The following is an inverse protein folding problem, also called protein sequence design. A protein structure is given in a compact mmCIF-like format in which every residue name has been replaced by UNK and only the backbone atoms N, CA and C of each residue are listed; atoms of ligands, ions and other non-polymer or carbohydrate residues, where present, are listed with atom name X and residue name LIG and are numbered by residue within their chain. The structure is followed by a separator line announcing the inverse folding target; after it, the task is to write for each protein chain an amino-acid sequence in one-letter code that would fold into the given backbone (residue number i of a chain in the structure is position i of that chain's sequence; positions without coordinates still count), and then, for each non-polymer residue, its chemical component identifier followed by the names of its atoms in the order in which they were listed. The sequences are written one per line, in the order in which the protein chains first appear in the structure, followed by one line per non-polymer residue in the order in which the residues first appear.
data_IF_988894484286
#
_entry.id   IF_988894484286
#
_cell.length_a   1.000
_cell.length_b   1.000
_cell.length_c   1.000
_cell.angle_alpha   90.00
_cell.angle_beta   90.00
_cell.angle_gamma   90.00
#
_symmetry.space_group_name_H-M   'P 1'
#
loop_
_entity.id
_entity.type
_entity.pdbx_description
1 polymer ?
#
# COMPACT_ATOMS: atom_id res chain seq x y z
N UNK A 1 56.20 30.40 -69.23
CA UNK A 1 55.58 29.26 -68.45
C UNK A 1 54.39 29.63 -67.63
N UNK A 2 54.42 31.01 -67.26
CA UNK A 2 53.11 31.51 -66.31
C UNK A 2 51.64 30.93 -66.53
N UNK A 3 51.48 31.32 -67.80
CA UNK A 3 49.97 30.80 -68.07
C UNK A 3 49.41 29.58 -67.86
N UNK A 4 50.14 28.19 -67.93
CA UNK A 4 50.46 26.69 -67.89
C UNK A 4 49.07 26.51 -66.66
N UNK A 5 50.30 27.17 -65.36
CA UNK A 5 49.99 26.67 -64.14
C UNK A 5 48.62 26.90 -63.35
N UNK A 6 47.88 28.75 -64.16
CA UNK A 6 46.84 28.69 -64.08
C UNK A 6 45.72 28.24 -64.08
N UNK A 7 45.93 27.54 -65.29
CA UNK A 7 44.80 26.69 -66.30
C UNK A 7 45.07 24.99 -65.40
N UNK A 8 45.00 24.44 -64.75
CA UNK A 8 46.08 23.36 -64.49
C UNK A 8 45.04 23.75 -62.66
N UNK A 9 45.52 24.53 -62.18
CA UNK A 9 44.92 25.19 -60.38
C UNK A 9 43.86 25.27 -60.81
N UNK A 10 42.83 25.80 -62.05
CA UNK A 10 41.03 26.09 -62.20
C UNK A 10 40.78 25.10 -62.83
N UNK A 11 41.27 23.99 -63.12
CA UNK A 11 40.61 22.29 -63.63
C UNK A 11 40.86 21.79 -62.63
N UNK A 12 41.42 21.41 -61.38
CA UNK A 12 41.44 20.46 -60.13
C UNK A 12 40.42 21.50 -59.29
N UNK A 13 39.99 22.58 -58.77
CA UNK A 13 39.03 23.43 -58.08
C UNK A 13 37.75 23.06 -58.85
N UNK A 14 37.49 22.87 -60.17
CA UNK A 14 36.56 22.63 -60.75
C UNK A 14 36.49 20.56 -60.63
N UNK A 15 36.98 20.08 -60.45
CA UNK A 15 36.47 18.17 -60.33
C UNK A 15 36.42 18.56 -58.69
N UNK A 16 37.17 19.06 -57.51
CA UNK A 16 36.84 19.01 -56.03
C UNK A 16 35.46 19.84 -56.07
N UNK A 17 35.04 20.60 -57.19
CA UNK A 17 33.17 21.09 -56.70
C UNK A 17 32.53 20.20 -57.21
N UNK A 18 32.74 19.42 -58.26
CA UNK A 18 32.26 18.48 -59.15
C UNK A 18 32.02 16.80 -58.30
N UNK A 19 33.01 16.94 -57.44
CA UNK A 19 33.36 16.01 -56.50
C UNK A 19 32.47 16.32 -54.71
N UNK A 20 32.82 17.46 -54.29
CA UNK A 20 31.57 17.70 -53.54
C UNK A 20 30.15 17.63 -53.83
N UNK A 21 29.63 18.67 -54.56
CA UNK A 21 28.29 18.36 -55.25
C UNK A 21 28.16 16.50 -55.57
N UNK A 22 28.71 16.04 -55.78
CA UNK A 22 28.41 14.42 -56.42
C UNK A 22 27.65 14.01 -54.89
N UNK A 23 29.33 14.00 -53.90
CA UNK A 23 29.02 13.54 -52.27
C UNK A 23 27.28 14.24 -51.65
N UNK A 24 27.28 15.17 -51.78
CA UNK A 24 25.69 15.75 -51.10
C UNK A 24 24.82 15.12 -51.99
N UNK A 25 24.40 15.05 -52.97
CA UNK A 25 23.70 14.35 -54.06
C UNK A 25 23.59 13.25 -53.49
N UNK A 26 24.78 12.28 -53.35
CA UNK A 26 24.86 10.78 -52.37
C UNK A 26 24.17 10.81 -51.24
N UNK A 27 24.43 11.83 -50.26
CA UNK A 27 23.85 11.73 -49.20
C UNK A 27 22.46 12.20 -48.59
N UNK A 28 21.87 12.83 -49.62
CA UNK A 28 20.73 13.45 -49.75
C UNK A 28 19.52 12.50 -50.11
N UNK A 29 19.51 11.05 -51.26
CA UNK A 29 19.30 9.99 -51.95
C UNK A 29 19.42 9.62 -50.63
N UNK A 30 20.61 9.30 -49.74
CA UNK A 30 20.22 7.93 -48.96
C UNK A 30 19.65 8.69 -47.75
N UNK A 31 19.82 9.75 -47.09
CA UNK A 31 18.76 10.11 -46.49
C UNK A 31 17.27 10.33 -46.58
N UNK A 32 17.05 10.10 -47.95
CA UNK A 32 16.09 10.60 -48.55
C UNK A 32 15.14 8.97 -48.19
N UNK A 33 15.93 8.05 -48.53
CA UNK A 33 15.49 6.63 -48.51
C UNK A 33 15.58 5.89 -47.19
N UNK A 34 16.51 6.45 -46.11
CA UNK A 34 16.22 6.32 -44.74
C UNK A 34 14.59 6.83 -44.15
N UNK A 35 14.12 8.13 -44.77
CA UNK A 35 13.31 8.57 -44.27
C UNK A 35 12.10 8.10 -44.88
N UNK A 36 12.27 7.42 -46.36
CA UNK A 36 10.62 6.71 -46.44
C UNK A 36 10.40 5.55 -46.08
N UNK A 37 11.74 4.77 -45.66
CA UNK A 37 11.51 3.87 -44.66
C UNK A 37 11.28 3.96 -43.50
N UNK A 38 11.48 4.95 -42.57
CA UNK A 38 10.89 5.22 -41.49
C UNK A 38 9.50 5.64 -41.70
N UNK A 39 9.07 6.30 -42.48
CA UNK A 39 7.34 6.51 -42.79
C UNK A 39 6.64 4.97 -43.07
N UNK A 40 7.40 4.06 -43.93
CA UNK A 40 6.64 2.74 -43.76
C UNK A 40 6.77 2.00 -42.69
N UNK A 41 7.82 1.98 -42.00
CA UNK A 41 7.34 1.38 -40.43
C UNK A 41 6.74 2.00 -39.92
N UNK A 42 6.85 3.63 -39.80
CA UNK A 42 5.29 4.15 -38.81
C UNK A 42 4.26 3.50 -39.43
N UNK A 43 3.84 3.62 -40.64
CA UNK A 43 2.75 3.37 -41.14
C UNK A 43 1.97 1.76 -40.91
N UNK A 44 3.62 0.72 -40.86
CA UNK A 44 2.92 -1.19 -40.70
C UNK A 44 2.81 -0.91 -39.16
N UNK A 45 3.29 -0.43 -38.09
CA UNK A 45 3.58 0.10 -36.97
C UNK A 45 2.12 0.20 -36.77
N UNK A 46 1.37 1.46 -37.01
CA UNK A 46 -0.45 1.51 -36.83
C UNK A 46 -1.39 0.60 -37.72
N UNK A 47 -0.84 0.41 -38.74
CA UNK A 47 -1.96 -0.71 -38.81
C UNK A 47 -1.74 -2.37 -38.24
N UNK A 48 -0.28 -2.58 -37.63
CA UNK A 48 -0.85 -4.14 -36.57
C UNK A 48 -1.25 -3.36 -35.24
N UNK A 49 -1.05 -2.07 -34.89
CA UNK A 49 -2.04 -1.35 -33.22
C UNK A 49 -3.60 -1.46 -33.97
N UNK A 50 -3.92 -1.18 -34.86
CA UNK A 50 -5.27 -1.11 -35.24
C UNK A 50 -5.74 -2.61 -35.28
N UNK A 51 -4.70 -3.61 -35.77
CA UNK A 51 -5.62 -4.97 -35.87
C UNK A 51 -5.75 -5.44 -34.55
N UNK A 52 -4.66 -4.91 -34.02
CA UNK A 52 -4.03 -5.35 -32.58
C UNK A 52 -5.61 -4.88 -31.37
N UNK A 53 -5.85 -3.55 -31.63
CA UNK A 53 -6.96 -3.00 -30.93
C UNK A 53 -8.33 -3.57 -31.65
N UNK A 54 -8.38 -4.15 -32.68
CA UNK A 54 -9.64 -4.76 -33.25
C UNK A 54 -9.81 -5.91 -32.61
N UNK A 55 -8.83 -6.90 -32.66
CA UNK A 55 -8.59 -8.03 -31.66
C UNK A 55 -9.05 -7.86 -30.22
N UNK A 56 -8.53 -6.98 -29.48
CA UNK A 56 -8.60 -6.83 -27.99
C UNK A 56 -9.92 -6.02 -27.61
N UNK A 57 -10.84 -5.18 -28.79
CA UNK A 57 -12.15 -4.69 -28.90
C UNK A 57 -12.93 -6.38 -29.02
N UNK A 58 -12.66 -7.42 -29.41
CA UNK A 58 -13.74 -8.63 -29.94
C UNK A 58 -13.44 -9.47 -28.59
N UNK A 59 -12.44 -9.43 -28.30
CA UNK A 59 -12.17 -10.15 -27.10
C UNK A 59 -12.59 -9.66 -25.70
N UNK A 60 -13.01 -8.43 -25.72
CA UNK A 60 -13.36 -7.59 -24.47
C UNK A 60 -15.12 -7.76 -25.12
N UNK A 61 -15.39 -7.66 -25.41
CA UNK A 61 -16.79 -8.00 -26.13
C UNK A 61 -17.24 -9.42 -25.58
N UNK A 62 -16.16 -10.09 -26.20
CA UNK A 62 -16.77 -11.31 -26.03
C UNK A 62 -16.77 -12.16 -24.20
N UNK A 63 -15.70 -11.38 -23.51
CA UNK A 63 -15.71 -11.21 -21.62
C UNK A 63 -17.11 -10.59 -21.28
N UNK A 64 -17.12 -9.32 -22.08
CA UNK A 64 -18.73 -9.04 -21.87
C UNK A 64 -19.75 -9.44 -21.72
N UNK A 65 -19.71 -10.54 -22.63
CA UNK A 65 -20.94 -11.65 -22.93
C UNK A 65 -20.61 -12.73 -22.09
N UNK A 66 -19.76 -13.13 -21.07
CA UNK A 66 -19.80 -14.00 -20.27
C UNK A 66 -19.81 -13.45 -18.89
N UNK A 67 -19.89 -12.31 -18.70
CA UNK A 67 -19.96 -11.52 -17.11
C UNK A 67 -21.48 -11.78 -17.17
N UNK A 68 -21.68 -12.78 -15.51
CA UNK A 68 -22.93 -13.19 -15.12
C UNK A 68 -24.16 -12.06 -15.84
N UNK A 69 -25.41 -12.81 -16.04
CA UNK A 69 -26.51 -11.46 -16.31
C UNK A 69 -26.46 -10.72 -14.90
N UNK A 70 -26.80 -9.65 -15.37
CA UNK A 70 -27.11 -8.26 -14.28
C UNK A 70 -28.36 -8.82 -13.50
N UNK A 71 -29.43 -9.59 -13.75
CA UNK A 71 -30.23 -10.18 -13.24
C UNK A 71 -29.91 -11.42 -12.01
N UNK A 72 -29.19 -12.06 -12.57
CA UNK A 72 -28.12 -13.48 -11.58
C UNK A 72 -27.17 -12.19 -10.68
N UNK A 73 -26.49 -11.10 -11.04
CA UNK A 73 -26.09 -10.19 -10.10
C UNK A 73 -26.86 -9.46 -8.88
N UNK A 74 -28.16 -9.39 -9.59
CA UNK A 74 -28.86 -8.62 -8.55
C UNK A 74 -29.70 -10.08 -7.49
N UNK A 75 -30.18 -11.06 -8.33
CA UNK A 75 -30.17 -12.06 -7.28
C UNK A 75 -29.08 -12.37 -6.07
N UNK A 76 -28.30 -12.43 -6.80
CA UNK A 76 -26.95 -12.83 -5.96
C UNK A 76 -26.59 -11.68 -4.82
N UNK A 77 -26.96 -10.70 -5.02
CA UNK A 77 -27.04 -9.26 -4.30
C UNK A 77 -28.49 -9.29 -3.02
N UNK A 78 -29.60 -9.70 -3.58
CA UNK A 78 -30.19 -9.76 -2.77
C UNK A 78 -30.38 -11.18 -1.90
N UNK A 79 -29.93 -12.57 -2.36
CA UNK A 79 -29.65 -13.82 -1.61
C UNK A 79 -28.41 -13.43 -0.31
N UNK A 80 -26.79 -12.40 -0.94
CA UNK A 80 -25.99 -12.22 -0.02
C UNK A 80 -26.75 -10.68 0.94
N UNK A 81 -27.63 -9.94 0.86
CA UNK A 81 -28.26 -9.41 1.64
C UNK A 81 -29.11 -9.66 2.81
N UNK A 82 -29.93 -11.25 2.25
CA UNK A 82 -30.83 -12.09 3.02
C UNK A 82 -29.61 -12.60 4.23
N UNK A 83 -28.41 -13.58 3.59
CA UNK A 83 -27.85 -14.05 4.32
C UNK A 83 -27.28 -13.30 5.37
N UNK A 84 -26.96 -11.95 4.66
CA UNK A 84 -26.04 -11.29 5.70
C UNK A 84 -27.08 -10.75 6.94
N UNK A 85 -29.18 -10.51 6.46
CA UNK A 85 -29.87 -10.20 7.48
C UNK A 85 -29.78 -11.65 8.36
N UNK A 86 -29.99 -12.43 8.21
CA UNK A 86 -29.68 -14.16 8.99
C UNK A 86 -28.63 -14.24 9.51
N UNK A 87 -27.56 -13.70 9.12
CA UNK A 87 -26.80 -13.89 9.94
C UNK A 87 -26.74 -12.50 11.08
N UNK A 88 -27.57 -11.42 11.13
CA UNK A 88 -27.47 -10.27 11.80
C UNK A 88 -28.47 -11.19 12.78
N UNK A 89 -29.67 -11.52 12.26
CA UNK A 89 -30.17 -12.31 13.62
C UNK A 89 -29.75 -13.30 14.57
N UNK A 90 -29.08 -14.11 13.81
CA UNK A 90 -28.46 -15.03 14.52
C UNK A 90 -27.20 -14.40 15.18
N UNK A 91 -26.73 -13.18 15.08
CA UNK A 91 -25.52 -12.87 15.55
C UNK A 91 -26.23 -11.28 16.61
N UNK A 92 -27.35 -11.19 17.35
CA UNK A 92 -27.44 -10.10 17.85
C UNK A 92 -27.15 -10.21 19.37
N UNK A 93 -25.64 -10.68 19.35
CA UNK A 93 -24.28 -10.04 20.08
C UNK A 93 -23.79 -9.29 19.80
N UNK A 94 -23.56 -7.91 20.09
CA UNK A 94 -22.58 -7.09 19.80
C UNK A 94 -21.22 -7.63 19.57
N UNK A 95 -20.47 -7.47 18.25
CA UNK A 95 -18.85 -8.43 18.25
C UNK A 95 -18.39 -8.01 19.25
N UNK A 96 -18.24 -9.74 20.42
CA UNK A 96 -17.39 -9.37 21.29
C UNK A 96 -15.67 -9.79 21.35
N UNK A 97 -15.34 -8.32 20.98
CA UNK A 97 -13.73 -8.41 21.09
C UNK A 97 -13.61 -9.34 22.40
N UNK A 98 -12.44 -10.10 21.59
CA UNK A 98 -11.95 -11.53 23.04
C UNK A 98 -10.48 -10.17 23.28
N UNK A 99 -10.88 -9.52 24.74
CA UNK A 99 -9.65 -9.00 25.30
C UNK A 99 -8.42 -10.17 25.41
N UNK A 100 -7.62 -10.05 25.18
CA UNK A 100 -6.38 -10.94 25.01
C UNK A 100 -4.76 -10.23 25.83
N UNK A 101 -4.05 -10.35 26.06
CA UNK A 101 -3.12 -10.09 26.92
C UNK A 101 -1.74 -10.47 25.88
N UNK A 102 -0.54 -9.95 25.44
CA UNK A 102 0.25 -10.07 24.49
C UNK A 102 0.87 -11.18 25.10
N UNK A 103 1.67 -12.28 24.78
CA UNK A 103 2.65 -13.01 25.21
C UNK A 103 3.99 -12.04 25.26
N UNK A 104 4.43 -12.16 26.74
CA UNK A 104 5.66 -11.80 27.66
C UNK A 104 6.67 -11.37 26.34
N UNK A 105 7.47 -10.50 25.95
CA UNK A 105 9.15 -10.54 25.33
C UNK A 105 9.38 -9.83 26.90
N UNK A 106 10.29 -10.06 27.34
CA UNK A 106 10.97 -9.51 28.81
C UNK A 106 11.29 -8.22 28.84
N UNK A 107 10.55 -7.06 29.66
CA UNK A 107 11.28 -6.11 29.53
C UNK A 107 12.20 -5.52 29.35
N UNK A 108 12.69 -4.40 28.56
CA UNK A 108 14.45 -3.71 28.79
C UNK A 108 13.79 -2.90 30.01
N UNK A 109 14.94 -2.70 30.79
CA UNK A 109 15.23 -2.07 31.66
C UNK A 109 14.90 -0.67 30.81
N UNK A 110 13.92 0.60 32.60
CA UNK A 110 13.64 1.54 31.78
C UNK A 110 15.00 2.79 32.17
N UNK A 111 14.69 3.81 31.38
CA UNK A 111 16.16 4.37 30.65
C UNK A 111 15.78 5.96 32.13
N UNK A 112 16.85 5.76 32.72
CA UNK A 112 17.05 6.71 34.12
C UNK A 112 17.34 8.22 33.39
N UNK A 113 16.09 8.91 33.40
CA UNK A 113 16.20 10.04 32.88
C UNK A 113 14.84 10.51 32.64
N UNK A 114 14.48 12.17 32.89
CA UNK A 114 13.04 12.56 32.44
C UNK A 114 13.22 13.07 31.10
N UNK A 115 12.98 12.36 30.19
CA UNK A 115 12.89 12.18 28.79
C UNK A 115 11.33 11.14 28.16
N UNK A 116 10.19 11.97 28.17
CA UNK A 116 8.75 11.38 27.66
C UNK A 116 9.26 10.39 26.94
N UNK A 117 9.27 8.83 27.67
CA UNK A 117 9.18 7.74 27.35
C UNK A 117 8.69 7.38 25.85
N UNK A 118 8.72 6.86 24.26
CA UNK A 118 7.69 7.11 23.49
C UNK A 118 6.90 5.72 24.11
N UNK A 119 5.75 5.63 23.29
CA UNK A 119 4.27 4.67 23.79
C UNK A 119 4.69 3.68 23.12
N UNK A 120 5.22 2.61 23.64
CA UNK A 120 5.73 0.94 22.40
C UNK A 120 4.87 -0.05 22.73
N UNK A 121 4.16 -1.04 21.80
CA UNK A 121 3.31 -2.06 22.04
C UNK A 121 4.49 -3.32 21.29
N UNK A 122 4.89 -4.25 22.61
CA UNK A 122 5.92 -4.97 22.12
C UNK A 122 5.03 -6.51 22.33
N UNK A 123 5.26 -7.50 21.50
CA UNK A 123 4.55 -8.92 21.93
C UNK A 123 4.24 -10.08 20.52
N UNK A 124 3.73 -10.59 20.49
CA UNK A 124 3.58 -11.80 19.43
C UNK A 124 1.79 -12.30 19.88
N UNK A 125 1.24 -12.19 18.72
CA UNK A 125 -0.43 -12.23 18.33
C UNK A 125 -0.46 -13.22 17.89
N UNK A 126 -1.22 -14.46 17.84
CA UNK A 126 -1.52 -15.27 16.75
C UNK A 126 -2.84 -15.07 16.09
N UNK A 127 -3.12 -14.85 14.68
CA UNK A 127 -4.19 -14.22 14.29
C UNK A 127 -4.13 -15.93 12.94
N UNK A 128 -6.15 -15.52 12.75
CA UNK A 128 -5.93 -16.56 11.30
C UNK A 128 -5.96 -14.93 10.50
N UNK A 129 -5.82 -15.37 9.05
CA UNK A 129 -5.90 -14.14 8.08
C UNK A 129 -6.78 -13.88 8.43
N UNK A 130 -7.32 -12.37 7.67
CA UNK A 130 -8.37 -11.62 7.51
C UNK A 130 -8.61 -11.47 9.09
N UNK A 131 -8.58 -11.82 10.36
CA UNK A 131 -8.80 -11.65 11.16
C UNK A 131 -7.56 -10.07 11.67
N UNK A 132 -8.57 -8.97 11.99
CA UNK A 132 -8.42 -7.87 13.08
C UNK A 132 -7.98 -7.61 14.26
N UNK A 133 -6.29 -7.45 14.19
CA UNK A 133 -5.69 -7.29 15.65
C UNK A 133 -5.91 -5.50 15.56
N UNK A 134 -6.31 -5.41 17.05
CA UNK A 134 -6.32 -3.79 17.64
C UNK A 134 -5.76 -3.54 18.55
N UNK A 135 -4.91 -2.72 18.88
CA UNK A 135 -4.16 -2.48 20.28
C UNK A 135 -4.22 -0.55 20.33
N UNK A 136 -3.60 -0.53 21.42
CA UNK A 136 -3.36 0.83 21.86
C UNK A 136 -4.36 1.78 23.13
N UNK A 137 -5.02 2.41 22.67
CA UNK A 137 -6.00 3.11 23.16
C UNK A 137 -4.95 4.49 24.28
N UNK A 138 -4.23 4.43 23.82
CA UNK A 138 -3.26 5.66 24.27
C UNK A 138 -3.82 6.99 24.51
N UNK A 139 -3.56 8.20 25.13
CA UNK A 139 -3.86 9.28 25.06
C UNK A 139 -3.13 9.98 23.47
N UNK A 140 -4.03 10.58 22.99
CA UNK A 140 -2.91 11.08 21.67
C UNK A 140 -2.56 12.93 22.47
N UNK A 141 -1.67 13.02 21.42
CA UNK A 141 -1.41 14.73 20.96
C UNK A 141 -2.71 15.54 21.09
N UNK A 142 -3.85 15.24 20.47
CA UNK A 142 -4.51 15.85 19.87
C UNK A 142 -5.70 15.30 20.94
N UNK A 143 -6.34 17.10 21.87
CA UNK A 143 -6.92 16.95 23.47
C UNK A 143 -8.06 15.89 22.79
N UNK A 144 -8.66 15.48 23.84
CA UNK A 144 -9.94 14.15 23.93
C UNK A 144 -9.61 13.18 22.64
N UNK A 145 -8.84 12.68 22.42
CA UNK A 145 -8.99 11.92 21.10
C UNK A 145 -7.39 10.24 22.10
N UNK A 146 -7.66 9.33 21.50
CA UNK A 146 -6.85 7.82 21.63
C UNK A 146 -6.43 7.31 20.50
N UNK A 147 -5.07 6.91 20.49
CA UNK A 147 -4.41 6.36 19.51
C UNK A 147 -4.72 4.80 19.48
N UNK A 148 -5.46 4.12 18.30
CA UNK A 148 -4.94 3.00 18.21
C UNK A 148 -4.69 2.61 17.14
N UNK A 149 -4.12 1.13 17.19
CA UNK A 149 -3.11 0.39 16.16
C UNK A 149 -3.92 -0.65 15.64
N UNK A 150 -4.05 -0.95 14.12
CA UNK A 150 -5.07 -2.00 13.79
C UNK A 150 -4.23 -2.92 12.55
N UNK A 151 -4.54 -3.72 13.15
CA UNK A 151 -3.29 -4.65 12.14
C UNK A 151 -4.32 -5.92 11.63
N UNK A 152 -3.73 -6.20 9.84
CA UNK A 152 -4.67 -7.45 9.38
C UNK A 152 -3.90 -8.37 8.18
N UNK A 153 -3.40 -9.17 8.83
CA UNK A 153 -2.72 -10.42 8.06
C UNK A 153 -3.32 -10.69 6.82
N UNK A 154 -2.70 -10.97 5.61
CA UNK A 154 -3.61 -11.42 3.88
C UNK A 154 -2.40 -12.41 3.93
N UNK A 155 -2.51 -13.14 3.24
CA UNK A 155 -1.97 -14.48 2.56
C UNK A 155 -1.91 -14.00 1.28
N UNK A 156 -0.72 -13.91 0.33
CA UNK A 156 -0.42 -14.18 -1.19
C UNK A 156 -0.58 -15.30 -1.89
N UNK A 157 -0.47 -15.17 -3.31
CA UNK A 157 -1.45 -16.61 -3.57
C UNK A 157 0.40 -17.04 -3.83
N UNK A 158 1.91 -16.18 -3.58
CA UNK A 158 2.78 -16.52 -3.63
C UNK A 158 3.62 -17.13 -2.57
N UNK A 159 2.83 -16.89 -1.21
CA UNK A 159 3.07 -17.45 0.01
C UNK A 159 3.71 -16.39 0.56
N UNK A 160 3.75 -15.21 0.35
CA UNK A 160 4.23 -13.88 1.37
C UNK A 160 2.65 -13.36 1.65
N UNK A 161 3.24 -12.78 3.15
CA UNK A 161 2.14 -12.34 3.85
C UNK A 161 2.05 -10.55 3.69
N UNK A 162 1.04 -10.29 3.67
CA UNK A 162 0.78 -8.65 3.45
C UNK A 162 -0.07 -8.50 4.66
N UNK A 163 0.51 -7.31 5.36
CA UNK A 163 0.19 -6.68 6.92
C UNK A 163 -0.70 -5.28 6.07
N UNK A 164 -1.35 -5.49 6.20
CA UNK A 164 -2.39 -4.21 6.47
C UNK A 164 -2.46 -3.64 7.85
N UNK A 165 -1.81 -2.04 8.10
CA UNK A 165 -1.43 -1.52 9.18
C UNK A 165 -2.22 -0.26 9.30
N UNK A 166 -3.10 0.11 10.20
CA UNK A 166 -3.77 1.19 10.40
C UNK A 166 -3.71 1.89 11.86
N UNK A 167 -3.21 3.40 11.24
CA UNK A 167 -3.18 3.86 12.83
C UNK A 167 -3.99 5.06 12.97
N UNK A 168 -5.12 5.53 13.86
CA UNK A 168 -6.16 5.90 13.97
C UNK A 168 -6.54 6.64 15.01
N UNK A 169 -6.99 8.44 15.30
CA UNK A 169 -7.12 8.92 16.27
C UNK A 169 -8.39 8.93 16.66
N UNK A 170 -8.97 8.59 17.70
CA UNK A 170 -10.64 8.70 17.85
C UNK A 170 -10.38 9.65 18.78
N UNK A 171 -11.87 9.93 18.88
CA UNK A 171 -12.03 11.12 19.85
C UNK A 171 -13.11 10.17 21.02
N UNK A 172 -12.80 10.55 22.38
CA UNK A 172 -12.84 9.96 23.72
C UNK A 172 -14.48 9.03 23.19
N UNK A 173 -15.07 10.05 23.12
CA UNK A 173 -17.12 10.12 22.85
C UNK A 173 -17.02 8.61 22.34
N UNK A 174 -16.00 8.78 20.90
CA UNK A 174 -16.45 7.51 19.92
C UNK A 174 -15.79 6.31 20.65
N UNK A 175 -15.02 6.01 21.12
CA UNK A 175 -14.29 5.28 22.02
C UNK A 175 -15.06 3.78 22.04
N UNK A 176 -16.08 4.39 23.23
CA UNK A 176 -17.02 3.49 23.67
C UNK A 176 -17.80 2.92 22.25
N UNK A 177 -18.55 3.63 21.74
CA UNK A 177 -19.51 3.71 20.49
C UNK A 177 -18.52 2.29 19.16
N UNK A 178 -17.55 2.50 19.18
CA UNK A 178 -16.58 1.73 18.43
C UNK A 178 -16.62 0.43 19.04
N UNK A 179 -16.65 0.48 20.25
CA UNK A 179 -16.46 -1.17 21.57
C UNK A 179 -14.79 -1.58 21.41
N UNK A 180 -14.09 0.34 21.52
CA UNK A 180 -13.10 -0.01 21.99
C UNK A 180 -12.70 0.30 23.70
N UNK A 181 -13.54 0.89 24.33
CA UNK A 181 -13.36 0.85 25.49
C UNK A 181 -12.65 0.22 26.48
N UNK A 182 -12.59 -0.83 26.57
CA UNK A 182 -11.49 -1.96 26.91
C UNK A 182 -10.11 -2.15 26.83
N UNK A 183 -9.96 -1.18 25.28
CA UNK A 183 -8.78 -1.07 25.30
C UNK A 183 -7.88 0.36 25.62
N UNK A 184 -8.57 0.96 26.35
CA UNK A 184 -7.84 2.13 26.64
C UNK A 184 -7.32 1.82 27.89
N UNK A 185 -5.94 2.74 27.52
CA UNK A 185 -4.68 2.32 28.46
C UNK A 185 -4.16 3.64 28.94
N UNK A 186 -3.65 3.46 30.17
CA UNK A 186 -3.45 5.05 30.89
C UNK A 186 -1.64 4.54 30.80
N UNK A 187 -0.83 3.74 30.64
CA UNK A 187 0.12 2.91 31.37
C UNK A 187 0.92 2.96 29.62
N UNK A 188 1.96 4.03 29.64
CA UNK A 188 3.08 4.02 28.26
C UNK A 188 3.42 2.37 27.35
N UNK A 189 2.87 1.35 28.03
CA UNK A 189 2.99 0.08 27.47
C UNK A 189 1.72 -0.59 27.08
N UNK A 190 1.66 -0.75 26.43
CA UNK A 190 -0.37 -1.16 25.67
C UNK A 190 0.00 -3.00 25.88
N UNK A 191 -0.12 -3.80 26.93
CA UNK A 191 -0.13 -5.23 26.66
C UNK A 191 -0.95 -5.60 26.07
N UNK A 192 -2.45 -5.29 25.96
CA UNK A 192 -3.77 -5.47 25.43
C UNK A 192 -3.78 -5.35 24.13
N UNK A 193 -4.55 -6.22 23.78
CA UNK A 193 -5.19 -6.63 22.34
C UNK A 193 -6.46 -6.76 22.31
N UNK A 194 -7.38 -6.61 21.31
CA UNK A 194 -8.50 -6.59 21.32
C UNK A 194 -8.13 -7.89 19.71
N UNK A 195 -9.03 -9.09 19.50
CA UNK A 195 -9.23 -9.85 17.62
C UNK A 195 -10.66 -9.58 17.61
N UNK A 196 -10.53 -9.06 16.21
CA UNK A 196 -12.19 -9.10 15.14
C UNK A 196 -12.23 -10.07 14.21
N UNK A 197 -12.94 -10.88 14.05
CA UNK A 197 -13.21 -11.60 13.22
C UNK A 197 -13.13 -10.50 11.36
N UNK A 198 -13.08 -11.52 10.28
CA UNK A 198 -12.86 -10.64 9.39
C UNK A 198 -14.31 -9.72 8.73
N UNK A 199 -14.90 -10.35 8.99
CA UNK A 199 -16.30 -9.57 9.33
C UNK A 199 -16.17 -7.92 9.78
N UNK A 200 -16.08 -8.09 11.47
CA UNK A 200 -15.68 -7.52 12.21
C UNK A 200 -15.19 -6.36 12.12
N UNK A 201 -13.90 -7.03 11.82
CA UNK A 201 -13.01 -5.99 11.40
C UNK A 201 -12.97 -5.17 10.29
N UNK A 202 -13.39 -5.64 9.21
CA UNK A 202 -13.62 -4.64 8.11
C UNK A 202 -15.33 -3.58 8.63
N UNK A 203 -15.95 -4.31 9.22
CA UNK A 203 -17.21 -2.88 9.56
C UNK A 203 -16.06 -1.93 10.83
N UNK A 204 -15.53 -2.48 11.45
CA UNK A 204 -14.61 -1.80 12.60
C UNK A 204 -14.12 -0.32 11.63
N UNK A 205 -13.26 -0.98 10.56
CA UNK A 205 -12.54 0.60 9.63
C UNK A 205 -13.72 1.03 8.73
N UNK A 206 -14.47 0.67 8.74
CA UNK A 206 -15.77 1.16 7.54
C UNK A 206 -16.10 2.23 8.99
N UNK A 207 -16.63 1.58 10.36
CA UNK A 207 -16.85 3.02 11.18
C UNK A 207 -15.99 3.85 11.69
N UNK A 208 -14.59 3.16 11.87
CA UNK A 208 -13.60 4.78 12.11
C UNK A 208 -13.79 5.73 10.69
N UNK A 209 -13.87 5.14 9.57
CA UNK A 209 -13.57 5.82 8.53
C UNK A 209 -15.12 7.06 8.34
N UNK A 210 -16.24 6.53 8.94
CA UNK A 210 -17.65 6.82 8.81
C UNK A 210 -17.29 7.56 10.16
N UNK A 211 -17.17 7.71 11.14
CA UNK A 211 -17.20 8.72 12.43
C UNK A 211 -16.78 9.83 12.53
N UNK A 212 -17.53 10.40 12.68
CA UNK A 212 -16.81 12.18 12.97
C UNK A 212 -16.11 12.32 14.05
N UNK A 213 -15.12 13.34 13.68
CA UNK A 213 -13.54 13.65 14.18
C UNK A 213 -12.78 12.19 14.35
N UNK A 214 -13.10 11.08 13.84
CA UNK A 214 -12.34 10.65 13.64
C UNK A 214 -11.33 10.66 12.52
N UNK A 215 -9.45 10.44 13.17
CA UNK A 215 -8.74 11.05 12.32
C UNK A 215 -8.03 9.74 11.73
N UNK A 216 -7.87 8.78 10.40
CA UNK A 216 -7.08 7.84 10.24
C UNK A 216 -5.70 8.50 9.49
N UNK A 217 -4.73 8.07 10.94
CA UNK A 217 -3.30 9.00 11.08
C UNK A 217 -2.64 8.35 9.22
N UNK A 218 -2.58 7.28 9.00
CA UNK A 218 -2.04 6.37 8.08
C UNK A 218 -2.16 5.04 7.96
N UNK A 219 -1.96 4.02 6.69
CA UNK A 219 -2.57 3.28 6.61
C UNK A 219 -1.49 2.26 5.73
N UNK A 220 -0.77 1.99 6.15
CA UNK A 220 0.60 1.36 5.31
C UNK A 220 0.21 -0.09 4.97
N UNK A 221 0.93 -0.21 3.89
CA UNK A 221 0.46 -1.67 3.50
C UNK A 221 2.01 -2.18 3.51
N UNK A 222 2.59 -3.64 3.88
CA UNK A 222 3.42 -4.39 3.31
C UNK A 222 3.85 -5.45 3.12
N UNK A 223 4.40 -6.38 2.32
CA UNK A 223 4.39 -7.44 2.18
C UNK A 223 5.90 -8.15 2.53
N UNK A 224 5.93 -9.28 3.10
CA UNK A 224 7.45 -9.84 3.34
C UNK A 224 7.15 -11.60 3.68
N UNK A 225 7.73 -12.04 3.74
CA UNK A 225 7.76 -13.39 3.65
C UNK A 225 7.93 -14.12 5.22
N UNK A 226 7.15 -15.11 5.54
CA UNK A 226 7.26 -15.76 6.61
C UNK A 226 8.54 -16.09 7.08
N UNK A 227 8.86 -15.65 8.37
CA UNK A 227 9.82 -15.65 9.28
C UNK A 227 10.66 -14.17 8.91
N UNK A 228 10.19 -13.67 8.36
CA UNK A 228 11.27 -12.56 7.91
C UNK A 228 10.68 -11.01 8.25
N UNK A 229 11.72 -10.41 9.31
CA UNK A 229 11.51 -9.01 9.77
C UNK A 229 11.14 -7.85 8.92
N UNK A 230 10.36 -7.39 9.29
CA UNK A 230 10.18 -5.88 7.93
C UNK A 230 9.30 -4.53 9.00
N UNK A 231 9.64 -3.57 8.91
CA UNK A 231 9.93 -2.53 9.70
C UNK A 231 9.03 -1.35 8.36
N UNK A 232 8.26 -0.93 9.19
CA UNK A 232 7.47 0.46 8.54
C UNK A 232 7.94 2.10 9.73
N UNK A 233 8.25 2.59 8.93
CA UNK A 233 8.35 4.04 9.63
C UNK A 233 7.78 4.94 8.77
N UNK A 234 7.08 6.13 9.64
CA UNK A 234 6.18 7.12 9.17
C UNK A 234 7.13 8.55 10.01
N UNK A 235 7.29 9.61 9.22
CA UNK A 235 7.67 10.62 9.74
C UNK A 235 9.19 10.26 10.72
N UNK A 236 9.60 11.57 11.38
CA UNK A 236 10.92 11.52 11.96
C UNK A 236 12.36 11.82 10.94
N UNK A 237 12.94 12.48 11.25
CA UNK A 237 14.35 12.65 10.83
C UNK A 237 15.52 12.04 12.08
N UNK A 238 14.78 12.01 13.39
CA UNK A 238 15.51 11.71 14.43
C UNK A 238 15.01 10.24 14.94
N UNK A 239 15.60 9.40 15.88
CA UNK A 239 14.59 8.78 16.66
C UNK A 239 13.77 8.97 18.22
N UNK A 240 12.73 8.54 17.43
CA UNK A 240 11.53 8.86 18.34
C UNK A 240 10.49 9.86 17.78
N UNK A 241 11.10 10.35 16.97
CA UNK A 241 9.62 11.56 16.21
C UNK A 241 8.64 11.41 15.44
N UNK A 242 8.78 9.70 14.74
CA UNK A 242 7.53 9.30 13.69
C UNK A 242 7.33 7.96 14.54
N UNK A 243 6.18 7.41 13.91
CA UNK A 243 5.37 6.11 13.56
C UNK A 243 6.44 4.86 13.32
N UNK A 244 6.75 4.03 14.03
CA UNK A 244 7.67 3.24 14.01
C UNK A 244 6.88 1.63 14.17
N UNK A 245 6.81 1.04 13.45
CA UNK A 245 6.29 -0.29 13.48
C UNK A 245 7.24 -1.60 12.98
N UNK A 246 7.72 -2.56 13.65
CA UNK A 246 8.81 -3.61 12.87
C UNK A 246 7.74 -5.28 13.31
N UNK A 247 7.85 -5.57 12.75
CA UNK A 247 6.96 -6.64 12.50
C UNK A 247 7.34 -8.31 11.74
N UNK A 248 6.92 -9.29 11.75
CA UNK A 248 7.55 -10.40 11.28
C UNK A 248 6.59 -11.35 11.52
N UNK A 249 6.08 -12.14 10.69
CA UNK A 249 4.77 -12.69 10.56
C UNK A 249 5.40 -13.84 9.60
N UNK A 250 4.88 -14.96 11.12
CA UNK A 250 5.33 -16.77 11.24
C UNK A 250 4.06 -17.85 10.80
N UNK A 251 3.93 -17.63 9.82
CA UNK A 251 2.70 -18.53 9.11
C UNK A 251 2.96 -20.14 9.85
N UNK A 252 1.72 -20.58 10.52
CA UNK A 252 1.81 -21.74 11.20
C UNK A 252 1.87 -22.66 10.67
N UNK A 253 2.46 -24.37 10.78
CA UNK A 253 2.25 -25.43 10.60
C UNK A 253 0.71 -25.88 9.82
N UNK A 254 0.22 -26.22 9.27
CA UNK A 254 -1.69 -25.75 8.57
C UNK A 254 -1.58 -24.78 7.69
N UNK A 255 -0.80 -23.38 7.78
CA UNK A 255 -1.37 -22.42 6.94
C UNK A 255 -2.39 -21.52 7.12
N UNK A 256 -3.17 -22.09 8.00
CA UNK A 256 -4.59 -21.35 8.48
C UNK A 256 -4.26 -20.01 9.03
N UNK A 257 -3.44 -19.97 10.34
CA UNK A 257 -2.71 -18.71 11.09
C UNK A 257 -1.24 -18.38 10.76
N UNK A 258 -0.95 -17.06 11.48
CA UNK A 258 0.13 -16.36 11.33
C UNK A 258 -0.07 -15.36 12.63
N UNK A 259 1.50 -15.92 13.49
CA UNK A 259 1.96 -15.72 14.53
C UNK A 259 2.83 -14.24 14.46
N UNK A 260 2.35 -13.30 14.86
CA UNK A 260 2.64 -12.12 13.84
C UNK A 260 3.43 -11.57 15.86
N UNK A 261 4.93 -11.46 15.35
CA UNK A 261 5.54 -10.75 15.93
C UNK A 261 5.72 -9.46 16.18
N UNK A 262 5.02 -8.36 17.48
CA UNK A 262 5.33 -6.66 16.44
C UNK A 262 5.81 -6.13 18.20
N UNK A 263 6.66 -4.98 16.95
CA UNK A 263 6.91 -3.27 17.94
C UNK A 263 6.27 -2.68 17.41
N UNK A 264 5.36 -1.98 18.57
CA UNK A 264 5.20 -0.58 17.45
C UNK A 264 5.29 0.56 18.71
N UNK A 265 6.40 1.58 17.77
CA UNK A 265 6.67 2.44 18.48
C UNK A 265 5.91 3.96 18.09
N UNK A 266 5.25 4.82 19.18
CA UNK A 266 4.43 5.88 18.58
C UNK A 266 5.57 6.81 19.56
N UNK A 267 5.07 8.19 18.70
CA UNK A 267 5.67 9.54 19.56
C UNK A 267 5.24 9.25 20.88
N UNK A 268 5.87 10.02 21.91
CA UNK A 268 5.39 10.37 22.93
C UNK A 268 3.97 11.44 22.88
N UNK A 269 3.06 11.83 23.49
CA UNK A 269 2.50 12.86 23.86
C UNK A 269 2.85 14.30 24.07
N UNK A 270 3.39 15.12 23.30
CA UNK A 270 4.06 16.41 23.91
C UNK A 270 3.35 17.05 25.67
N UNK A 271 3.91 17.18 26.09
CA UNK A 271 3.79 17.66 27.57
C UNK A 271 3.00 19.03 27.07
N UNK A 272 1.38 19.36 28.04
CA UNK A 272 1.40 20.75 27.68
C UNK A 272 2.14 22.02 28.11
N UNK A 273 2.42 22.83 27.10
CA UNK A 273 2.94 24.64 27.48
C UNK A 273 1.99 24.71 28.37
N UNK A 274 2.10 24.77 29.23
CA UNK A 274 1.36 25.81 30.36
C UNK A 274 1.71 27.14 29.66
N UNK A 275 0.68 28.02 29.75
CA UNK A 275 1.04 29.42 28.59
C UNK A 275 1.19 30.68 30.04
#
# INVERSE_FOLDING_TARGET
MKVTVVSLAAGLIAVLVAIHALREQRTARIELAALRERAQQSSDQLLRLETENATLRKENAALASQLPNPNDLARLRADAAELRRLRAQASSTPPRAQIRKLADVPPAPPPDGETTAPLTLDGTVRLSFGETMVSGGWQSQSAGKRIFTLLTPTRLDDGNVMVAARFAEVPEAAVETLGLKELRTEVRAAERYSTFSPEAGAELVRALTQTTGVDVLTSPRLVTRSGSEATISIGGHADGEGISMKLTPEVQPGGDSVDMRMKVVLPPPKAKIEP
#
